data_IF_998770823420
#
_entry.id   IF_998770823420
#
_cell.length_a   1.000
_cell.length_b   1.000
_cell.length_c   1.000
_cell.angle_alpha   90.00
_cell.angle_beta   90.00
_cell.angle_gamma   90.00
#
_symmetry.space_group_name_H-M   'P 1'
#
loop_
_entity.id
_entity.type
_entity.pdbx_description
1 polymer ?
#
# COMPACT_ATOMS: atom_id res chain seq x y z
N UNK A 1 27.91 0.47 22.92
CA UNK A 1 28.22 -1.13 23.09
C UNK A 1 27.08 -1.95 23.27
N UNK A 2 26.35 -2.58 22.00
CA UNK A 2 25.77 -3.96 22.51
C UNK A 2 25.89 -4.49 20.84
N UNK A 3 26.53 -5.41 20.84
CA UNK A 3 26.67 -6.49 19.81
C UNK A 3 25.39 -6.94 19.43
N UNK A 4 24.58 -6.91 18.56
CA UNK A 4 23.42 -7.18 17.88
C UNK A 4 23.61 -8.65 16.79
N UNK A 5 23.74 -9.33 17.13
CA UNK A 5 24.56 -10.62 16.22
C UNK A 5 23.27 -10.81 15.16
N UNK A 6 23.77 -10.54 14.02
CA UNK A 6 23.06 -11.14 12.81
C UNK A 6 22.87 -12.52 12.51
N UNK A 7 21.23 -13.02 12.26
CA UNK A 7 21.21 -14.53 11.50
C UNK A 7 21.53 -14.69 10.41
N UNK A 8 22.92 -15.11 9.96
CA UNK A 8 23.53 -16.14 8.80
C UNK A 8 22.74 -17.18 8.89
N UNK A 9 21.74 -16.93 7.77
CA UNK A 9 20.65 -18.59 7.48
C UNK A 9 20.71 -18.81 6.10
N UNK A 10 21.18 -18.81 5.74
CA UNK A 10 22.06 -19.36 4.04
C UNK A 10 23.38 -19.94 3.93
N UNK A 11 23.52 -21.56 3.80
CA UNK A 11 24.43 -22.61 3.59
C UNK A 11 24.44 -23.49 3.86
N UNK A 12 23.60 -24.53 3.85
CA UNK A 12 24.19 -25.70 3.90
C UNK A 12 23.58 -26.60 3.02
N UNK A 13 24.39 -26.00 1.65
CA UNK A 13 24.89 -27.23 0.38
C UNK A 13 24.81 -28.62 0.79
N UNK A 14 23.79 -29.20 0.26
CA UNK A 14 23.69 -30.91 0.58
C UNK A 14 24.55 -31.53 -0.44
N UNK A 15 25.76 -31.35 0.09
CA UNK A 15 26.87 -32.34 -1.38
C UNK A 15 26.42 -33.60 -1.00
N UNK A 16 26.19 -34.60 -2.56
CA UNK A 16 25.80 -35.69 -2.37
C UNK A 16 27.19 -36.34 -2.32
N UNK A 17 27.72 -36.78 -1.50
CA UNK A 17 28.77 -37.57 -1.14
C UNK A 17 28.52 -39.31 -2.00
N UNK A 18 29.57 -39.02 -3.30
CA UNK A 18 29.64 -40.52 -4.02
C UNK A 18 30.43 -40.94 -3.44
N UNK A 19 29.79 -41.98 -2.60
CA UNK A 19 31.02 -42.84 -1.76
C UNK A 19 31.86 -43.70 -2.16
N UNK A 20 33.02 -43.46 -1.52
CA UNK A 20 34.49 -44.09 -1.77
C UNK A 20 34.00 -45.84 -2.06
N UNK A 21 34.62 -46.56 -2.78
CA UNK A 21 34.56 -47.82 -3.34
C UNK A 21 35.22 -48.64 -2.40
N UNK A 22 35.25 -48.91 -1.24
CA UNK A 22 35.54 -50.09 -0.74
C UNK A 22 35.82 -51.49 -1.34
N UNK A 23 37.42 -51.70 -1.63
CA UNK A 23 37.42 -52.93 -2.11
C UNK A 23 37.18 -53.81 -1.41
N UNK A 24 36.02 -54.76 -1.42
CA UNK A 24 35.76 -56.38 -0.60
C UNK A 24 36.12 -57.29 -1.43
N UNK A 25 37.02 -58.24 -0.37
CA UNK A 25 38.09 -59.46 -1.23
C UNK A 25 37.05 -60.32 -1.74
N UNK A 26 37.35 -61.44 -2.47
CA UNK A 26 36.88 -62.42 -3.57
C UNK A 26 35.86 -63.26 -2.06
N UNK A 27 34.36 -63.01 -2.49
CA UNK A 27 33.58 -63.49 -1.78
C UNK A 27 33.07 -65.14 -2.58
N UNK A 28 33.24 -66.21 -1.72
CA UNK A 28 33.45 -67.81 -2.73
C UNK A 28 31.78 -68.18 -3.63
N UNK A 29 32.43 -68.70 -4.67
CA UNK A 29 31.22 -69.10 -5.54
C UNK A 29 30.24 -69.36 -5.31
N UNK A 30 28.71 -68.93 -5.54
CA UNK A 30 27.95 -69.52 -5.14
C UNK A 30 27.18 -70.51 -6.21
N UNK A 31 27.34 -71.85 -5.96
CA UNK A 31 26.75 -72.98 -6.55
C UNK A 31 25.47 -72.75 -7.11
N UNK A 32 25.39 -73.35 -8.10
CA UNK A 32 24.35 -73.26 -9.49
C UNK A 32 23.15 -72.99 -8.86
N UNK A 33 22.34 -72.36 -8.70
CA UNK A 33 21.15 -71.71 -8.67
C UNK A 33 19.99 -72.83 -9.45
N UNK A 34 19.72 -74.08 -9.31
CA UNK A 34 18.39 -74.73 -9.72
C UNK A 34 17.43 -73.39 -10.47
N UNK A 35 17.30 -73.86 -11.38
CA UNK A 35 16.29 -72.96 -12.30
C UNK A 35 14.93 -72.86 -11.38
N UNK A 36 14.61 -71.84 -11.32
CA UNK A 36 13.60 -70.99 -10.34
C UNK A 36 12.53 -71.27 -11.70
N UNK A 37 11.31 -72.18 -11.67
CA UNK A 37 10.02 -72.21 -12.61
C UNK A 37 9.58 -70.40 -12.28
N UNK A 38 9.37 -69.95 -13.14
CA UNK A 38 8.87 -68.71 -13.39
C UNK A 38 7.17 -69.19 -13.49
N UNK A 39 6.84 -68.72 -12.39
CA UNK A 39 5.45 -69.05 -13.03
C UNK A 39 4.64 -68.04 -14.00
N UNK A 40 5.10 -68.87 -15.28
CA UNK A 40 4.38 -67.30 -16.66
C UNK A 40 3.26 -67.31 -16.02
N UNK A 41 3.00 -66.21 -15.24
CA UNK A 41 1.84 -65.69 -15.77
C UNK A 41 1.39 -64.82 -17.03
N UNK A 42 0.41 -65.26 -17.54
CA UNK A 42 -0.29 -65.07 -19.37
C UNK A 42 0.24 -63.46 -19.39
N UNK A 43 0.72 -63.20 -20.30
CA UNK A 43 0.60 -61.52 -20.78
C UNK A 43 -0.87 -61.10 -20.75
N UNK A 44 -1.65 -61.36 -20.87
CA UNK A 44 -3.01 -60.93 -21.04
C UNK A 44 -3.11 -60.86 -19.31
N UNK A 45 -3.13 -61.37 -18.35
CA UNK A 45 -3.46 -61.10 -16.56
C UNK A 45 -2.70 -59.53 -16.40
N UNK A 46 -1.43 -59.91 -17.05
CA UNK A 46 -0.78 -58.23 -17.06
C UNK A 46 -1.51 -57.01 -17.43
N UNK A 47 -1.98 -57.89 -18.84
CA UNK A 47 -2.85 -56.31 -19.90
C UNK A 47 -3.76 -56.13 -18.97
N UNK A 48 -5.18 -56.97 -18.78
CA UNK A 48 -5.73 -56.32 -17.99
C UNK A 48 -6.11 -56.09 -16.56
N UNK A 49 -4.52 -56.44 -15.76
CA UNK A 49 -4.69 -55.27 -14.56
C UNK A 49 -3.91 -53.95 -15.22
N UNK A 50 -3.58 -53.53 -15.82
CA UNK A 50 -2.72 -52.62 -16.13
C UNK A 50 -4.03 -51.77 -17.15
N UNK A 51 -4.89 -52.22 -17.49
CA UNK A 51 -6.31 -51.68 -18.09
C UNK A 51 -7.05 -51.66 -17.26
N UNK A 52 -7.15 -52.27 -16.33
CA UNK A 52 -8.06 -52.38 -15.21
C UNK A 52 -7.75 -50.78 -13.68
N UNK A 53 -6.20 -51.04 -13.71
CA UNK A 53 -5.69 -49.73 -13.17
C UNK A 53 -5.98 -48.55 -13.79
N UNK A 54 -5.62 -48.42 -15.16
CA UNK A 54 -5.72 -47.18 -16.17
C UNK A 54 -7.23 -46.58 -15.86
N UNK A 55 -7.95 -47.85 -15.73
CA UNK A 55 -9.67 -47.54 -15.86
C UNK A 55 -10.13 -46.93 -14.41
N UNK A 56 -9.91 -47.46 -13.80
CA UNK A 56 -9.68 -47.20 -11.98
C UNK A 56 -9.03 -45.69 -12.10
N UNK A 57 -7.80 -45.62 -12.40
CA UNK A 57 -7.52 -44.19 -12.51
C UNK A 57 -8.07 -43.07 -13.58
N UNK A 58 -8.65 -43.14 -14.63
CA UNK A 58 -9.28 -42.87 -15.19
C UNK A 58 -10.31 -42.01 -14.71
N UNK A 59 -11.31 -43.06 -14.00
CA UNK A 59 -12.34 -43.12 -13.28
C UNK A 59 -12.26 -42.40 -12.30
N UNK A 60 -11.18 -42.13 -11.20
CA UNK A 60 -10.79 -41.96 -10.08
C UNK A 60 -10.61 -40.00 -10.40
N UNK A 61 -10.36 -39.83 -11.45
CA UNK A 61 -9.58 -38.87 -12.18
C UNK A 61 -11.43 -38.17 -12.84
N UNK A 62 -11.89 -38.75 -13.44
CA UNK A 62 -13.44 -38.28 -13.92
C UNK A 62 -13.83 -37.57 -12.71
N UNK A 63 -13.97 -38.77 -11.68
CA UNK A 63 -14.96 -38.54 -10.29
C UNK A 63 -13.96 -37.23 -9.33
N UNK A 64 -13.07 -37.27 -9.32
CA UNK A 64 -12.48 -35.85 -8.77
C UNK A 64 -13.01 -34.46 -9.49
N UNK A 65 -12.86 -34.57 -10.93
CA UNK A 65 -12.68 -33.52 -12.24
C UNK A 65 -14.20 -33.41 -12.46
N UNK A 66 -15.08 -34.18 -12.10
CA UNK A 66 -16.86 -34.04 -12.34
C UNK A 66 -16.87 -32.72 -11.63
N UNK A 67 -17.74 -31.84 -12.42
CA UNK A 67 -18.31 -30.74 -12.09
C UNK A 67 -19.67 -30.93 -11.22
N UNK A 68 -20.27 -31.85 -11.02
CA UNK A 68 -21.20 -32.64 -10.61
C UNK A 68 -20.70 -33.13 -9.02
N UNK A 69 -19.81 -32.95 -8.65
CA UNK A 69 -19.02 -33.58 -7.38
C UNK A 69 -17.81 -32.76 -7.06
N UNK A 70 -18.03 -30.81 -6.73
CA UNK A 70 -17.52 -30.02 -5.95
C UNK A 70 -17.14 -30.86 -4.43
N UNK A 71 -16.22 -31.01 -3.64
CA UNK A 71 -16.54 -31.08 -2.43
C UNK A 71 -16.77 -30.22 -1.74
N UNK A 72 -17.91 -29.92 -0.82
CA UNK A 72 -18.48 -29.03 0.00
C UNK A 72 -17.76 -27.50 0.49
N UNK A 73 -16.19 -27.72 0.70
CA UNK A 73 -15.74 -27.01 0.91
C UNK A 73 -15.06 -26.16 -0.10
N UNK A 74 -14.53 -26.51 -1.12
CA UNK A 74 -14.36 -25.81 -2.49
C UNK A 74 -15.68 -25.19 -3.16
N UNK A 75 -16.89 -25.76 -3.05
CA UNK A 75 -18.18 -25.02 -3.58
C UNK A 75 -18.34 -23.85 -2.73
N UNK A 76 -17.82 -24.23 -1.44
CA UNK A 76 -18.38 -23.11 -0.19
C UNK A 76 -17.35 -21.97 -0.45
N UNK A 77 -15.97 -21.85 -1.13
CA UNK A 77 -15.56 -21.04 -1.10
C UNK A 77 -15.70 -20.21 -2.67
N UNK A 78 -15.66 -21.40 -3.61
CA UNK A 78 -16.36 -20.85 -4.89
C UNK A 78 -17.40 -19.74 -4.71
N UNK A 79 -19.02 -20.15 -3.93
CA UNK A 79 -19.47 -19.59 -3.72
C UNK A 79 -19.73 -17.85 -3.11
N UNK A 80 -18.63 -18.08 -1.99
CA UNK A 80 -18.19 -16.72 -1.29
C UNK A 80 -17.89 -15.91 -1.93
N UNK A 81 -16.64 -16.27 -3.33
CA UNK A 81 -16.13 -15.43 -4.17
C UNK A 81 -16.95 -15.21 -5.51
N UNK A 82 -17.66 -15.84 -5.38
CA UNK A 82 -18.69 -15.06 -6.52
C UNK A 82 -19.63 -14.16 -6.07
N UNK A 83 -20.19 -14.64 -4.60
CA UNK A 83 -21.06 -13.38 -4.07
C UNK A 83 -20.20 -12.22 -4.29
N UNK A 84 -19.27 -12.14 -3.96
CA UNK A 84 -18.34 -10.61 -3.43
C UNK A 84 -18.06 -10.60 -4.79
N UNK A 85 -17.94 -11.27 -5.76
CA UNK A 85 -17.61 -10.42 -7.22
C UNK A 85 -19.17 -10.01 -7.64
N UNK A 86 -19.95 -10.40 -7.62
CA UNK A 86 -21.48 -9.97 -7.98
C UNK A 86 -21.87 -8.89 -7.27
N UNK A 87 -20.97 -8.63 -6.12
CA UNK A 87 -21.24 -7.84 -4.96
C UNK A 87 -22.04 -7.58 -3.86
N UNK A 88 -23.01 -9.06 -3.75
CA UNK A 88 -23.82 -9.35 -3.06
C UNK A 88 -23.18 -9.93 -1.35
N UNK A 89 -22.97 -8.64 -0.96
CA UNK A 89 -22.29 -9.01 0.55
C UNK A 89 -23.18 -9.98 1.17
N UNK A 90 -24.75 -9.67 1.48
CA UNK A 90 -25.40 -10.86 2.56
C UNK A 90 -24.70 -12.06 1.97
N UNK A 91 -24.92 -12.33 0.53
CA UNK A 91 -25.11 -14.10 0.03
C UNK A 91 -23.14 -13.79 0.63
N UNK A 92 -22.21 -13.14 0.37
CA UNK A 92 -20.62 -13.70 0.43
C UNK A 92 -20.69 -13.88 2.44
N UNK A 93 -21.48 -13.50 3.28
CA UNK A 93 -21.16 -13.49 4.50
C UNK A 93 -22.03 -14.70 5.22
N UNK A 94 -23.20 -15.21 4.29
CA UNK A 94 -23.85 -16.54 4.74
C UNK A 94 -22.65 -17.53 4.62
N UNK A 95 -21.41 -17.29 4.02
CA UNK A 95 -20.61 -18.45 4.17
C UNK A 95 -19.73 -18.45 4.84
N UNK A 96 -19.69 -17.65 5.76
CA UNK A 96 -18.23 -17.14 6.68
C UNK A 96 -19.23 -17.84 8.18
N UNK A 97 -17.87 -17.79 8.80
CA UNK A 97 -18.38 -17.59 10.81
C UNK A 97 -18.43 -16.46 11.15
N UNK A 98 -18.83 -15.38 10.03
CA UNK A 98 -18.76 -13.60 10.20
C UNK A 98 -20.25 -13.27 9.99
N UNK A 99 -20.93 -14.17 10.04
CA UNK A 99 -22.20 -13.65 9.20
C UNK A 99 -22.95 -12.26 9.57
N UNK A 100 -22.92 -11.96 11.00
CA UNK A 100 -23.28 -10.42 11.17
C UNK A 100 -22.61 -9.62 11.20
N UNK A 101 -21.20 -9.22 10.83
CA UNK A 101 -19.72 -8.54 10.21
C UNK A 101 -20.79 -7.38 9.75
N UNK A 102 -20.50 -6.24 10.48
CA UNK A 102 -20.34 -5.06 9.85
C UNK A 102 -19.09 -4.14 9.89
N UNK A 103 -18.94 -3.30 8.87
CA UNK A 103 -17.95 -2.55 8.52
C UNK A 103 -18.48 -1.19 7.49
N UNK A 104 -17.65 -0.29 7.14
CA UNK A 104 -18.27 0.38 6.50
C UNK A 104 -18.26 0.15 4.82
N UNK A 105 -17.04 -0.61 4.25
CA UNK A 105 -16.65 -1.08 3.38
C UNK A 105 -17.61 -2.64 3.37
N UNK A 106 -18.54 -3.48 3.86
CA UNK A 106 -19.06 -4.50 3.64
C UNK A 106 -20.13 -3.74 3.13
N UNK A 107 -20.19 -2.98 1.90
CA UNK A 107 -21.58 -2.77 1.12
C UNK A 107 -21.30 -3.52 -0.50
N UNK A 108 -22.09 -3.51 -1.17
CA UNK A 108 -21.94 -3.39 -2.69
C UNK A 108 -21.10 -2.68 -3.63
N UNK A 109 -21.13 -1.44 -3.21
CA UNK A 109 -20.26 -0.07 -3.60
C UNK A 109 -19.17 0.05 -3.48
N UNK A 110 -18.63 -0.92 -2.29
CA UNK A 110 -16.88 -1.30 -2.15
C UNK A 110 -16.48 -2.27 -2.74
N UNK A 111 -17.15 -2.91 -3.69
CA UNK A 111 -16.79 -4.43 -4.36
C UNK A 111 -16.52 -3.65 -5.84
N UNK A 112 -15.35 -3.86 -6.36
CA UNK A 112 -15.34 -4.10 -7.67
C UNK A 112 -14.93 -5.37 -8.78
N UNK A 113 -15.76 -5.77 -9.70
CA UNK A 113 -15.65 -6.85 -10.43
C UNK A 113 -14.65 -6.78 -11.37
N UNK A 114 -13.21 -5.50 -11.44
CA UNK A 114 -12.08 -5.92 -12.02
C UNK A 114 -11.51 -7.27 -11.45
N UNK A 115 -11.70 -8.25 -11.52
CA UNK A 115 -10.97 -9.03 -10.81
C UNK A 115 -11.54 -10.37 -11.46
N UNK A 116 -10.74 -11.81 -11.19
CA UNK A 116 -11.56 -13.04 -11.90
C UNK A 116 -11.28 -14.22 -10.90
N UNK A 117 -11.87 -14.98 -10.70
CA UNK A 117 -11.52 -16.16 -9.90
C UNK A 117 -10.62 -16.88 -11.11
N UNK A 118 -9.43 -17.30 -10.76
CA UNK A 118 -8.82 -18.14 -11.39
C UNK A 118 -8.41 -19.80 -11.01
N UNK A 119 -8.57 -20.09 -9.72
CA UNK A 119 -8.56 -21.48 -9.36
C UNK A 119 -9.29 -21.51 -7.97
N UNK A 120 -9.59 -22.40 -7.54
CA UNK A 120 -10.21 -22.68 -6.17
C UNK A 120 -10.21 -24.43 -5.99
N UNK A 121 -9.65 -24.96 -5.02
CA UNK A 121 -9.21 -26.25 -5.06
C UNK A 121 -9.05 -26.62 -3.35
N UNK A 122 -9.61 -27.69 -3.10
CA UNK A 122 -9.37 -28.15 -2.06
C UNK A 122 -8.04 -29.14 -1.47
N UNK A 123 -7.23 -28.53 -1.15
CA UNK A 123 -6.03 -28.81 -0.78
C UNK A 123 -5.77 -29.84 0.19
N UNK A 124 -6.28 -29.47 1.35
CA UNK A 124 -6.36 -30.76 2.70
C UNK A 124 -7.47 -30.79 3.01
N UNK A 125 -7.58 -31.97 4.01
CA UNK A 125 -9.44 -32.89 4.33
C UNK A 125 -9.08 -33.57 5.54
N UNK A 126 -9.45 -33.24 6.78
CA UNK A 126 -9.47 -33.99 7.84
C UNK A 126 -10.83 -34.32 8.53
N UNK A 127 -11.44 -36.02 8.39
CA UNK A 127 -12.22 -36.02 9.09
C UNK A 127 -12.43 -35.99 10.38
N UNK A 128 -12.94 -35.88 11.59
CA UNK A 128 -12.95 -35.66 12.99
C UNK A 128 -13.72 -36.68 13.17
N UNK A 129 -14.76 -37.40 12.68
CA UNK A 129 -15.93 -37.97 13.21
C UNK A 129 -17.03 -37.14 13.45
N UNK A 130 -18.22 -37.64 13.82
CA UNK A 130 -19.87 -37.10 13.88
C UNK A 130 -20.12 -36.17 13.22
N UNK A 131 -20.11 -36.54 12.31
CA UNK A 131 -20.28 -35.36 11.08
C UNK A 131 -19.55 -34.01 10.84
N UNK A 132 -18.49 -33.97 11.83
CA UNK A 132 -17.61 -32.94 11.34
C UNK A 132 -16.20 -33.24 11.13
N UNK A 133 -15.82 -31.79 10.00
CA UNK A 133 -14.65 -32.43 9.28
C UNK A 133 -13.96 -30.71 9.19
N UNK A 134 -12.77 -30.76 8.63
CA UNK A 134 -12.14 -29.52 8.50
C UNK A 134 -11.22 -29.53 6.72
N UNK A 135 -11.55 -28.44 6.21
CA UNK A 135 -10.93 -28.88 5.13
C UNK A 135 -9.94 -27.24 5.24
N UNK A 136 -8.70 -27.60 4.16
CA UNK A 136 -8.04 -26.32 3.73
C UNK A 136 -8.36 -26.35 1.84
N UNK A 137 -8.78 -24.85 1.63
CA UNK A 137 -9.24 -24.59 0.43
C UNK A 137 -8.21 -23.57 -0.02
N UNK A 138 -7.28 -23.98 -1.25
CA UNK A 138 -6.55 -23.25 -1.85
C UNK A 138 -7.44 -22.48 -2.82
N UNK A 139 -7.15 -20.31 -3.13
CA UNK A 139 -7.75 -19.78 -3.85
C UNK A 139 -6.85 -19.15 -4.64
N UNK A 140 -7.60 -18.53 -5.58
CA UNK A 140 -6.51 -17.55 -6.55
C UNK A 140 -7.55 -16.59 -7.15
N UNK A 141 -7.20 -15.45 -7.50
CA UNK A 141 -7.74 -14.91 -8.21
C UNK A 141 -6.76 -13.91 -8.88
N UNK A 142 -7.09 -13.16 -10.36
CA UNK A 142 -6.47 -12.44 -10.88
C UNK A 142 -7.27 -10.78 -11.32
N UNK A 143 -6.43 -9.94 -10.74
CA UNK A 143 -6.86 -8.55 -11.26
C UNK A 143 -5.95 -7.71 -12.69
N UNK A 144 -6.32 -6.78 -12.70
CA UNK A 144 -5.40 -6.06 -13.90
C UNK A 144 -3.86 -6.52 -13.85
N UNK A 145 -3.56 -6.25 -15.26
CA UNK A 145 -2.28 -6.58 -15.67
C UNK A 145 -1.61 -8.00 -15.02
N UNK A 146 -2.37 -8.84 -14.75
CA UNK A 146 -2.48 -9.91 -14.45
C UNK A 146 -1.37 -10.42 -13.30
N UNK A 147 -2.17 -9.35 -12.54
CA UNK A 147 -1.22 -9.10 -11.03
C UNK A 147 -2.32 -10.53 -10.12
N UNK A 148 -1.38 -11.22 -9.54
CA UNK A 148 -2.36 -12.81 -9.61
C UNK A 148 -2.34 -12.69 -7.58
N UNK A 149 -2.91 -13.27 -6.92
CA UNK A 149 -2.92 -13.35 -5.33
C UNK A 149 -4.02 -14.62 -4.70
N UNK A 150 -2.96 -15.46 -4.18
CA UNK A 150 -3.39 -16.64 -3.41
C UNK A 150 -2.97 -16.65 -2.58
N UNK A 151 -4.50 -17.22 -2.06
CA UNK A 151 -4.36 -17.61 -0.37
C UNK A 151 -5.36 -18.93 0.08
N UNK A 152 -5.23 -19.50 1.21
CA UNK A 152 -5.66 -20.94 1.55
C UNK A 152 -6.85 -20.41 3.24
N UNK A 153 -8.10 -20.39 2.43
CA UNK A 153 -9.01 -20.45 3.42
C UNK A 153 -8.93 -22.25 4.61
N UNK A 154 -9.44 -21.73 5.70
CA UNK A 154 -10.03 -22.77 5.94
C UNK A 154 -11.55 -22.54 6.50
N UNK A 155 -12.06 -24.28 6.53
CA UNK A 155 -13.23 -24.41 6.15
C UNK A 155 -13.58 -25.25 7.17
N UNK A 156 -14.54 -25.35 7.66
CA UNK A 156 -15.12 -25.89 9.27
C UNK A 156 -16.58 -26.57 8.34
N UNK A 157 -16.97 -27.99 8.35
CA UNK A 157 -17.54 -28.93 8.13
C UNK A 157 -18.05 -29.56 9.47
N UNK A 158 -19.82 -29.14 9.55
CA UNK A 158 -20.82 -29.60 10.74
C UNK A 158 -21.66 -30.22 9.96
N UNK A 159 -21.92 -32.02 9.63
CA UNK A 159 -23.22 -32.21 9.53
C UNK A 159 -24.06 -31.65 8.19
N UNK A 160 -23.02 -31.30 7.27
CA UNK A 160 -23.00 -30.95 6.10
C UNK A 160 -23.18 -29.30 5.55
N UNK A 161 -23.44 -28.71 6.79
CA UNK A 161 -22.88 -27.29 6.55
C UNK A 161 -21.19 -26.65 6.45
N UNK A 162 -21.35 -25.90 5.66
CA UNK A 162 -19.70 -25.29 5.21
C UNK A 162 -19.46 -23.95 5.63
N UNK A 163 -18.56 -23.77 6.67
CA UNK A 163 -18.30 -22.25 6.62
C UNK A 163 -16.85 -22.09 6.69
N UNK A 164 -16.72 -20.88 6.16
CA UNK A 164 -15.07 -20.24 5.89
C UNK A 164 -14.80 -19.49 7.32
N UNK A 165 -13.66 -20.03 8.13
CA UNK A 165 -13.07 -19.27 9.24
C UNK A 165 -12.35 -18.17 9.18
N UNK A 166 -12.39 -17.15 9.37
CA UNK A 166 -12.25 -16.05 9.02
C UNK A 166 -11.73 -15.49 7.47
N UNK A 167 -13.18 -15.28 7.01
CA UNK A 167 -13.03 -15.23 5.78
C UNK A 167 -12.33 -13.62 5.11
N UNK A 168 -12.43 -13.13 5.94
CA UNK A 168 -12.24 -11.49 5.57
C UNK A 168 -11.38 -11.36 6.35
N UNK A 169 -10.68 -9.90 6.00
CA UNK A 169 -9.47 -9.36 6.50
C UNK A 169 -9.89 -8.17 7.77
N UNK A 170 -9.79 -8.08 9.06
CA UNK A 170 -9.79 -6.53 9.89
C UNK A 170 -8.38 -6.04 9.93
N UNK A 171 -8.40 -5.06 9.87
CA UNK A 171 -7.25 -4.24 9.88
C UNK A 171 -7.04 -3.10 10.08
N UNK A 172 -5.83 -2.13 10.45
CA UNK A 172 -6.14 -1.17 11.00
C UNK A 172 -5.92 0.23 10.07
N UNK A 173 -6.85 1.02 9.55
CA UNK A 173 -6.87 1.77 8.09
C UNK A 173 -6.15 3.03 8.76
N UNK A 174 -5.17 2.92 7.59
CA UNK A 174 -4.79 4.16 7.60
C UNK A 174 -4.50 5.29 6.39
N UNK A 175 -5.13 6.24 6.37
CA UNK A 175 -5.90 7.50 5.59
C UNK A 175 -4.81 8.59 5.29
N UNK A 176 -4.55 8.85 4.16
CA UNK A 176 -3.95 9.97 3.26
C UNK A 176 -4.37 10.86 4.02
N UNK A 177 -5.36 11.40 4.39
CA UNK A 177 -6.25 12.31 4.62
C UNK A 177 -6.82 12.46 5.61
N UNK A 178 -7.91 12.96 6.22
CA UNK A 178 -9.05 12.69 7.45
C UNK A 178 -9.82 11.90 7.13
N UNK A 179 -10.05 10.93 6.26
CA UNK A 179 -10.93 9.97 5.85
C UNK A 179 -10.01 8.67 4.79
N UNK A 180 -10.48 7.44 4.46
CA UNK A 180 -9.72 6.42 3.66
C UNK A 180 -11.20 6.27 3.10
N UNK A 181 -10.77 6.71 1.46
CA UNK A 181 -11.76 6.12 0.54
C UNK A 181 -11.60 5.33 -0.51
N UNK A 182 -11.90 3.82 -0.34
CA UNK A 182 -11.86 2.86 -1.05
C UNK A 182 -13.04 2.66 -2.15
N UNK A 183 -12.67 2.88 -3.67
CA UNK A 183 -13.66 2.49 -4.56
C UNK A 183 -14.72 3.71 -4.23
N UNK A 184 -14.68 4.83 -3.77
CA UNK A 184 -15.65 5.53 -3.55
C UNK A 184 -16.28 6.14 -2.41
N UNK A 185 -16.37 4.56 -1.40
CA UNK A 185 -16.81 4.73 -0.40
C UNK A 185 -15.89 5.19 0.67
N UNK A 186 -16.23 6.08 1.59
CA UNK A 186 -15.61 7.15 2.28
C UNK A 186 -15.83 6.86 3.94
N UNK A 187 -14.77 6.64 4.66
CA UNK A 187 -14.44 6.44 5.82
C UNK A 187 -14.18 7.59 6.68
N UNK A 188 -14.36 8.23 7.40
CA UNK A 188 -13.71 9.15 8.14
C UNK A 188 -13.22 9.00 9.34
N UNK A 189 -11.82 9.54 9.13
CA UNK A 189 -10.99 8.69 10.66
C UNK A 189 -10.54 10.00 11.27
N UNK A 190 -11.00 10.02 12.73
CA UNK A 190 -10.61 10.66 13.90
C UNK A 190 -9.35 10.08 14.35
N UNK A 191 -8.48 10.39 14.36
CA UNK A 191 -6.77 10.32 14.47
C UNK A 191 -7.16 10.35 16.33
N UNK A 192 -8.23 11.12 16.82
CA UNK A 192 -8.06 11.70 18.31
C UNK A 192 -8.41 10.48 18.62
N UNK A 193 -9.69 9.79 18.29
CA UNK A 193 -10.11 8.65 18.74
C UNK A 193 -9.56 7.49 18.76
N UNK A 194 -8.09 7.40 18.53
CA UNK A 194 -6.92 6.10 17.91
C UNK A 194 -7.52 5.30 17.06
N UNK A 195 -7.09 4.33 16.45
CA UNK A 195 -6.96 3.21 15.49
C UNK A 195 -8.28 2.93 15.07
N UNK A 196 -8.50 2.82 13.68
CA UNK A 196 -10.12 2.91 13.55
C UNK A 196 -9.38 1.27 12.59
N UNK A 197 -10.24 0.18 12.71
CA UNK A 197 -10.40 -0.67 12.11
C UNK A 197 -10.96 -1.10 10.93
N UNK A 198 -11.00 -1.75 9.95
CA UNK A 198 -11.83 -1.78 8.68
C UNK A 198 -12.21 -3.34 8.56
N UNK A 199 -12.73 -3.73 7.79
CA UNK A 199 -13.22 -5.25 7.54
C UNK A 199 -13.39 -4.96 5.69
N UNK A 200 -12.58 -5.82 5.29
CA UNK A 200 -12.53 -6.35 3.59
C UNK A 200 -13.06 -7.81 3.11
N UNK A 201 -13.74 -7.32 2.26
CA UNK A 201 -14.26 -8.47 1.45
C UNK A 201 -12.73 -9.28 0.36
N UNK A 202 -12.87 -10.02 0.00
CA UNK A 202 -11.49 -10.27 -1.03
C UNK A 202 -12.19 -9.63 -2.54
N UNK A 203 -11.12 -8.76 -3.21
CA UNK A 203 -11.11 -8.07 -4.58
C UNK A 203 -10.27 -7.00 -5.02
N UNK A 204 -10.74 -6.24 -5.63
CA UNK A 204 -10.02 -5.06 -5.98
C UNK A 204 -10.45 -3.65 -5.14
N UNK A 205 -9.66 -3.07 -5.00
CA UNK A 205 -9.82 -1.77 -4.51
C UNK A 205 -8.59 -0.28 -4.76
N UNK A 206 -9.72 -0.03 -5.35
CA UNK A 206 -8.95 1.72 -5.33
C UNK A 206 -9.00 2.45 -4.59
N UNK A 207 -7.79 3.05 -3.86
CA UNK A 207 -7.43 4.69 -3.06
C UNK A 207 -8.06 5.86 -4.15
N UNK A 208 -8.69 6.59 -3.30
CA UNK A 208 -9.30 7.42 -3.79
C UNK A 208 -9.09 7.81 -5.29
N UNK A 209 -10.42 6.85 -5.64
CA UNK A 209 -10.53 7.01 -7.47
C UNK A 209 -10.86 8.87 -7.60
N UNK A 210 -11.80 9.39 -7.01
CA UNK A 210 -11.19 11.04 -7.29
C UNK A 210 -10.05 11.43 -7.34
N UNK A 211 -9.19 11.43 -7.11
CA UNK A 211 -8.20 12.30 -6.35
C UNK A 211 -7.49 13.45 -7.56
N UNK A 212 -7.85 15.04 -6.87
CA UNK A 212 -7.17 15.57 -7.63
C UNK A 212 -6.06 15.78 -8.39
N UNK A 213 -5.96 15.91 -9.88
CA UNK A 213 -4.98 16.23 -10.53
C UNK A 213 -3.69 16.60 -10.22
N UNK A 214 -4.04 17.90 -9.62
CA UNK A 214 -2.63 18.33 -8.45
C UNK A 214 -1.78 17.29 -7.37
N UNK A 215 -2.72 16.16 -7.20
CA UNK A 215 -2.18 15.13 -6.89
C UNK A 215 -1.80 13.62 -7.46
N UNK A 216 -0.95 12.76 -6.91
CA UNK A 216 -0.45 11.51 -7.28
C UNK A 216 -0.24 10.54 -6.21
N UNK A 217 -0.19 9.05 -6.36
CA UNK A 217 0.24 8.32 -5.49
C UNK A 217 1.56 8.36 -5.91
N UNK A 218 2.61 7.86 -4.91
CA UNK A 218 4.19 7.70 -4.72
C UNK A 218 4.20 6.49 -5.16
N UNK A 219 3.45 5.61 -4.99
CA UNK A 219 3.35 3.95 -5.42
C UNK A 219 1.66 3.66 -6.16
N UNK A 220 1.26 2.59 -6.24
CA UNK A 220 0.13 2.13 -6.72
C UNK A 220 -0.95 2.83 -6.00
N UNK A 221 -1.98 3.45 -6.17
CA UNK A 221 -3.36 3.70 -5.96
C UNK A 221 -4.47 2.57 -5.74
N UNK A 222 -4.14 1.49 -5.66
CA UNK A 222 -4.85 0.55 -5.83
C UNK A 222 -4.45 -1.01 -5.60
N UNK A 223 -5.21 -2.15 -5.13
CA UNK A 223 -4.65 -3.32 -3.90
C UNK A 223 -5.61 -4.11 -4.76
N UNK A 224 -5.02 -5.34 -4.21
CA UNK A 224 -6.12 -6.65 -4.58
C UNK A 224 -5.66 -7.09 -3.31
N UNK A 225 -7.16 -7.79 -2.48
CA UNK A 225 -7.41 -8.30 -1.22
C UNK A 225 -7.84 -9.64 -1.50
N UNK A 226 -7.24 -10.82 -0.61
CA UNK A 226 -7.84 -11.95 -1.05
C UNK A 226 -6.93 -13.28 0.99
N UNK A 227 -8.18 -12.89 1.97
CA UNK A 227 -7.92 -13.27 3.06
C UNK A 227 -7.01 -12.61 3.55
N UNK A 228 -5.98 -12.92 4.38
CA UNK A 228 -5.04 -12.27 4.97
C UNK A 228 -4.01 -11.43 4.84
N UNK A 229 -3.98 -11.29 2.99
CA UNK A 229 -2.96 -10.71 2.30
C UNK A 229 -3.55 -9.68 1.08
N UNK A 230 -2.85 -8.57 1.26
CA UNK A 230 -2.81 -7.58 0.28
C UNK A 230 -1.63 -7.84 -0.70
N UNK A 231 -1.84 -7.63 -2.02
CA UNK A 231 -1.39 -7.28 -3.14
C UNK A 231 -1.28 -5.88 -4.16
N UNK A 232 -0.22 -5.14 -4.00
CA UNK A 232 -0.23 -3.84 -4.92
C UNK A 232 0.15 -4.32 -6.45
N UNK A 233 -0.73 -3.66 -6.90
CA UNK A 233 -0.84 -4.28 -8.31
C UNK A 233 0.55 -3.86 -9.36
N UNK A 234 0.75 -2.33 -9.07
CA UNK A 234 2.20 -1.78 -10.20
C UNK A 234 3.56 -2.68 -9.86
N UNK A 235 3.66 -3.05 -8.14
CA UNK A 235 4.81 -2.85 -7.45
C UNK A 235 5.15 -4.34 -7.37
N UNK A 236 3.83 -5.03 -7.51
CA UNK A 236 3.40 -6.40 -7.62
C UNK A 236 3.65 -6.85 -5.45
N UNK A 237 4.18 -5.96 -4.53
CA UNK A 237 4.12 -6.44 -3.50
C UNK A 237 3.07 -6.86 -2.63
N UNK A 238 3.49 -8.34 -1.90
CA UNK A 238 2.46 -9.26 -1.73
C UNK A 238 2.83 -8.64 0.06
N UNK A 239 2.11 -8.28 0.96
CA UNK A 239 2.08 -8.39 2.53
C UNK A 239 0.82 -8.83 2.74
N UNK A 240 0.98 -8.61 4.26
CA UNK A 240 0.10 -8.96 5.10
C UNK A 240 -0.59 -7.94 6.16
N UNK A 241 0.00 -6.48 5.64
CA UNK A 241 -0.53 -5.35 5.85
C UNK A 241 -0.58 -4.45 4.72
N UNK A 242 -1.77 -3.94 5.32
CA UNK A 242 -2.93 -3.37 4.14
C UNK A 242 -1.42 -1.91 3.67
N UNK A 243 -1.56 -2.16 1.99
CA UNK A 243 -0.41 -0.79 2.13
C UNK A 243 -0.87 0.89 2.07
N UNK A 244 -0.24 1.87 2.76
CA UNK A 244 -0.46 2.74 2.77
C UNK A 244 -0.40 3.62 1.58
N UNK A 245 -1.27 4.01 0.70
CA UNK A 245 -1.79 4.85 -0.22
C UNK A 245 -1.02 6.64 -0.40
N UNK A 246 0.22 6.60 -0.07
CA UNK A 246 0.92 7.37 0.25
C UNK A 246 1.18 8.53 -0.65
N UNK A 247 0.05 9.62 -0.33
CA UNK A 247 0.05 10.99 -1.69
C UNK A 247 1.46 11.93 -2.09
N UNK A 248 1.25 11.99 -3.44
CA UNK A 248 2.26 13.13 -3.58
C UNK A 248 2.16 14.18 -4.52
N UNK A 249 2.29 15.52 -4.65
CA UNK A 249 1.93 16.54 -5.21
C UNK A 249 2.49 16.32 -6.56
N UNK A 250 1.84 16.35 -7.46
CA UNK A 250 1.71 15.91 -8.64
C UNK A 250 2.63 17.39 -9.30
N UNK A 251 3.28 17.13 -10.79
CA UNK A 251 3.93 18.34 -11.49
C UNK A 251 2.63 19.12 -11.81
N UNK A 252 1.47 19.04 -11.86
CA UNK A 252 0.45 20.20 -11.84
C UNK A 252 0.19 20.61 -10.68
N UNK A 253 0.20 20.01 -9.87
CA UNK A 253 0.24 20.53 -8.31
C UNK A 253 1.61 21.38 -7.79
N UNK A 254 2.86 21.09 -8.53
CA UNK A 254 3.94 21.89 -8.14
C UNK A 254 3.68 23.07 -9.14
N UNK A 255 3.04 23.12 -10.17
CA UNK A 255 3.60 24.44 -10.65
C UNK A 255 2.25 25.25 -10.23
N UNK A 256 0.96 24.52 -9.86
CA UNK A 256 0.20 25.84 -9.34
C UNK A 256 0.45 26.06 -7.67
N UNK A 257 1.59 25.41 -6.77
CA UNK A 257 2.46 25.69 -5.69
C UNK A 257 3.04 27.01 -5.70
N UNK A 258 3.77 26.96 -7.20
CA UNK A 258 4.92 27.69 -7.26
C UNK A 258 4.25 28.79 -7.84
N UNK A 259 3.16 29.14 -8.49
CA UNK A 259 2.26 30.21 -9.29
C UNK A 259 1.35 31.00 -8.13
N UNK A 260 1.34 30.11 -6.87
CA UNK A 260 0.25 31.01 -5.53
C UNK A 260 2.03 31.48 -4.85
N UNK A 261 2.79 30.85 -4.75
CA UNK A 261 3.91 31.61 -4.09
C UNK A 261 4.10 32.76 -4.82
N UNK A 262 4.28 32.52 -5.85
CA UNK A 262 5.07 33.59 -6.80
C UNK A 262 3.84 35.20 -6.40
N UNK A 263 2.74 34.87 -6.51
CA UNK A 263 1.01 35.54 -6.17
C UNK A 263 1.66 36.12 -4.86
N UNK A 264 1.63 35.17 -3.57
CA UNK A 264 1.68 35.64 -2.22
C UNK A 264 3.07 36.69 -2.26
N UNK A 265 4.13 36.30 -2.39
CA UNK A 265 5.28 37.18 -2.44
C UNK A 265 5.21 38.33 -3.58
N UNK A 266 4.66 38.65 -4.47
CA UNK A 266 4.36 39.77 -5.40
C UNK A 266 3.19 40.30 -4.47
N UNK A 267 1.99 40.10 -3.76
CA UNK A 267 1.35 40.48 -2.76
C UNK A 267 2.20 41.70 -1.85
N UNK A 268 2.95 40.17 -1.07
CA UNK A 268 3.68 40.66 -0.31
C UNK A 268 4.69 42.11 -0.18
N UNK A 269 5.51 42.28 -1.26
CA UNK A 269 6.05 43.22 -1.82
C UNK A 269 5.15 44.37 -1.86
N UNK A 270 3.93 44.38 -2.44
CA UNK A 270 3.18 45.53 -2.80
C UNK A 270 2.66 46.13 -1.78
N UNK A 271 2.34 44.93 -0.38
CA UNK A 271 1.67 45.46 0.61
C UNK A 271 2.30 44.73 1.48
N UNK A 272 4.00 45.43 2.20
CA UNK A 272 4.51 44.13 3.86
C UNK A 272 3.28 43.95 4.89
N UNK A 273 2.40 44.76 4.88
CA UNK A 273 2.01 44.96 6.20
C UNK A 273 0.47 43.76 6.79
N UNK A 274 0.47 42.84 5.01
CA UNK A 274 -0.74 42.22 5.26
C UNK A 274 -0.03 40.86 6.52
N UNK A 275 -1.34 40.60 7.19
CA UNK A 275 -1.09 39.15 7.74
C UNK A 275 -0.20 38.07 7.17
N UNK A 276 0.68 37.85 7.68
CA UNK A 276 1.52 36.79 7.33
C UNK A 276 2.79 37.21 6.28
N UNK A 277 2.85 38.65 5.81
CA UNK A 277 4.05 39.07 5.04
C UNK A 277 5.80 38.63 5.55
N UNK A 278 6.15 38.03 5.04
CA UNK A 278 7.88 38.16 5.60
C UNK A 278 8.97 38.87 5.16
N UNK A 279 7.71 40.00 4.68
CA UNK A 279 8.78 41.63 4.38
C UNK A 279 9.23 42.44 5.47
N UNK A 280 9.73 42.05 6.57
CA UNK A 280 9.83 43.21 7.41
C UNK A 280 11.32 43.55 7.57
N UNK A 281 11.86 44.83 8.43
CA UNK A 281 13.00 44.95 9.18
C UNK A 281 13.24 44.31 9.83
N UNK A 282 14.57 43.35 10.47
CA UNK A 282 15.13 43.20 11.74
C UNK A 282 15.28 44.52 12.99
N UNK A 283 14.55 44.37 14.00
CA UNK A 283 14.61 44.77 15.04
C UNK A 283 16.59 45.27 15.17
N UNK A 284 17.21 45.89 15.03
CA UNK A 284 18.54 46.53 15.52
C UNK A 284 19.13 47.95 16.18
N UNK A 285 18.91 47.33 17.56
CA UNK A 285 19.19 48.25 18.48
C UNK A 285 20.41 49.55 18.08
N UNK A 286 21.25 49.45 17.36
CA UNK A 286 22.05 50.20 16.88
C UNK A 286 22.08 50.69 15.12
N UNK A 287 20.62 50.20 14.68
CA UNK A 287 21.03 50.97 13.64
C UNK A 287 19.26 51.32 13.36
N UNK A 288 18.70 52.23 13.24
CA UNK A 288 17.15 52.21 12.45
C UNK A 288 16.98 52.53 10.79
N UNK A 289 16.07 51.31 10.60
CA UNK A 289 15.62 50.91 9.13
C UNK A 289 14.25 51.61 8.61
N UNK A 290 14.28 52.28 8.17
CA UNK A 290 13.49 52.96 7.07
C UNK A 290 13.28 52.23 5.81
N UNK A 291 12.13 52.38 5.35
CA UNK A 291 11.81 52.04 3.70
C UNK A 291 12.14 53.80 2.86
N UNK A 292 13.18 53.81 1.89
CA UNK A 292 12.97 55.24 1.61
C UNK A 292 12.26 55.69 0.98
N UNK A 293 12.02 57.48 1.04
CA UNK A 293 10.49 57.63 0.11
C UNK A 293 10.21 57.47 -0.84
N UNK A 294 9.04 56.47 -1.38
CA UNK A 294 8.84 56.03 -2.66
C UNK A 294 9.21 54.26 -2.87
N UNK A 295 10.32 53.85 -2.04
CA UNK A 295 10.15 52.82 -2.37
C UNK A 295 9.31 51.54 -1.67
N UNK A 296 9.35 50.35 -2.46
CA UNK A 296 8.70 49.42 -2.16
C UNK A 296 9.21 48.37 -2.41
N UNK A 297 9.39 47.29 -2.11
CA UNK A 297 10.01 45.88 -1.72
C UNK A 297 9.67 44.99 -3.50
N UNK A 298 10.86 44.46 -3.80
CA UNK A 298 10.67 43.82 -5.14
C UNK A 298 11.50 42.14 -4.86
N UNK A 299 10.81 41.86 -5.69
CA UNK A 299 10.81 40.32 -5.18
C UNK A 299 11.90 40.05 -6.58
N UNK A 300 13.37 39.64 -6.21
CA UNK A 300 14.31 39.90 -7.42
C UNK A 300 14.27 38.31 -7.92
N UNK A 301 14.50 37.15 -7.55
CA UNK A 301 14.18 36.20 -7.27
C UNK A 301 13.02 35.34 -6.71
N UNK A 302 12.43 34.32 -7.04
CA UNK A 302 11.60 33.67 -6.32
C UNK A 302 12.11 32.17 -5.87
N UNK A 303 11.58 31.72 -4.57
CA UNK A 303 12.79 30.42 -3.96
C UNK A 303 11.91 29.49 -4.83
N UNK A 304 13.26 28.74 -5.18
CA UNK A 304 12.85 27.49 -5.56
C UNK A 304 12.69 26.41 -4.75
N UNK A 305 11.16 25.48 -4.67
CA UNK A 305 10.45 24.95 -3.80
C UNK A 305 10.17 23.84 -4.00
N UNK A 306 10.27 22.40 -3.38
CA UNK A 306 9.63 21.06 -3.48
C UNK A 306 8.66 21.26 -1.99
N UNK A 307 8.01 20.10 -2.53
CA UNK A 307 6.46 19.81 -1.27
C UNK A 307 7.42 18.53 -1.14
N UNK A 308 7.37 18.50 0.15
CA UNK A 308 8.26 17.51 1.17
C UNK A 308 6.57 17.02 1.89
N UNK A 309 6.92 15.54 1.57
CA UNK A 309 5.56 14.72 2.87
C UNK A 309 6.01 14.65 4.00
N UNK A 310 5.34 15.73 4.75
CA UNK A 310 4.48 16.17 5.96
C UNK A 310 3.26 14.95 6.23
N UNK A 311 3.27 14.24 7.22
CA UNK A 311 1.69 13.21 7.43
C UNK A 311 0.76 14.30 7.19
N UNK A 312 0.20 13.84 6.24
CA UNK A 312 -0.75 14.77 5.73
C UNK A 312 -2.16 14.43 6.41
N UNK A 313 -2.00 13.46 7.30
CA UNK A 313 -2.78 12.53 8.92
C UNK A 313 -3.03 14.27 9.92
N UNK A 314 -1.83 14.93 9.98
CA UNK A 314 -2.09 16.00 11.10
C UNK A 314 -2.94 16.89 10.34
N UNK A 315 -3.40 17.33 8.94
CA UNK A 315 -4.40 18.15 8.73
C UNK A 315 -3.62 19.74 8.47
N UNK A 316 -2.11 19.08 7.86
CA UNK A 316 -1.66 20.72 7.66
C UNK A 316 -1.27 20.67 6.43
N UNK A 317 -1.40 19.45 5.16
CA UNK A 317 -1.23 19.62 4.16
C UNK A 317 0.76 18.99 3.71
N UNK A 318 0.81 19.42 2.75
CA UNK A 318 2.08 19.33 2.15
C UNK A 318 3.40 19.96 2.64
N UNK A 319 4.03 20.24 3.87
CA UNK A 319 5.31 21.15 3.79
C UNK A 319 6.12 21.67 2.58
N UNK A 320 6.43 23.01 2.48
CA UNK A 320 6.80 23.35 1.67
C UNK A 320 8.51 23.70 2.17
N UNK A 321 9.38 23.13 1.06
CA UNK A 321 11.03 23.48 1.58
C UNK A 321 11.61 24.10 0.56
N UNK A 322 12.49 25.42 0.80
CA UNK A 322 13.21 25.81 -0.21
C UNK A 322 14.42 24.98 -0.44
N UNK A 323 14.58 24.15 -1.53
CA UNK A 323 15.38 24.00 -2.08
C UNK A 323 16.65 25.05 -2.28
N UNK A 324 16.25 26.30 -3.16
CA UNK A 324 17.19 27.64 -3.07
C UNK A 324 16.34 28.40 -2.72
N UNK A 325 17.44 29.43 -1.57
CA UNK A 325 16.31 30.82 -1.41
C UNK A 325 16.18 31.59 -2.21
N UNK A 326 15.38 32.29 -2.47
CA UNK A 326 14.81 33.63 -3.31
C UNK A 326 15.57 34.84 -2.92
N UNK A 327 15.14 36.33 -3.33
CA UNK A 327 15.75 37.13 -3.23
C UNK A 327 13.95 38.37 -2.80
N UNK A 328 14.49 39.15 -2.24
CA UNK A 328 13.71 40.08 -2.07
C UNK A 328 14.59 41.32 -1.92
N UNK A 329 14.56 42.62 -2.23
CA UNK A 329 15.25 43.98 -2.57
C UNK A 329 14.14 44.84 -2.15
N UNK A 330 15.22 45.92 -1.84
CA UNK A 330 14.48 47.01 -1.46
C UNK A 330 15.47 48.29 -0.94
N UNK A 331 14.72 49.38 -1.24
CA UNK A 331 15.88 50.83 -0.73
C UNK A 331 15.24 51.25 0.52
N UNK A 332 16.45 51.07 1.57
CA UNK A 332 16.11 51.75 2.74
C UNK A 332 16.88 53.06 3.36
N UNK A 333 16.67 53.57 4.03
CA UNK A 333 17.15 54.36 4.95
C UNK A 333 17.63 54.03 5.95
N UNK A 334 19.44 54.08 6.04
CA UNK A 334 19.85 53.36 7.18
C UNK A 334 20.52 55.05 8.46
N UNK A 335 20.01 54.82 9.56
CA UNK A 335 20.17 55.74 10.05
C UNK A 335 21.17 55.50 11.29
N UNK A 336 22.12 55.70 11.67
CA UNK A 336 23.24 55.08 12.56
C UNK A 336 24.24 56.71 12.59
N UNK A 337 24.42 56.43 14.07
CA UNK A 337 24.93 57.96 14.93
C UNK A 337 25.04 58.79 14.45
N UNK A 338 23.25 59.09 13.98
CA UNK A 338 22.51 60.47 13.68
C UNK A 338 22.83 60.94 11.65
N UNK A 339 23.34 59.85 11.45
CA UNK A 339 23.42 60.22 9.92
C UNK A 339 22.87 58.87 8.87
N UNK A 340 22.14 59.42 8.12
CA UNK A 340 21.08 59.20 7.15
C UNK A 340 21.54 58.65 6.08
N UNK A 341 21.49 57.43 5.44
CA UNK A 341 22.20 57.00 3.66
C UNK A 341 21.33 56.47 3.32
N UNK A 342 21.04 56.15 1.82
CA UNK A 342 20.38 55.62 1.54
C UNK A 342 21.03 54.21 0.95
N UNK A 343 20.62 52.99 0.85
CA UNK A 343 21.17 51.51 0.31
C UNK A 343 20.15 50.87 -0.09
N UNK A 344 20.61 49.71 -0.78
CA UNK A 344 19.72 48.90 -1.47
C UNK A 344 19.94 47.45 -0.59
N UNK A 345 19.31 47.51 0.03
CA UNK A 345 19.04 45.89 1.16
C UNK A 345 18.63 44.72 0.43
N UNK A 346 19.28 43.72 0.50
CA UNK A 346 18.72 42.35 0.35
C UNK A 346 18.09 41.56 1.38
N UNK A 347 17.18 40.69 1.55
CA UNK A 347 16.71 39.81 1.95
C UNK A 347 16.24 38.37 1.11
N UNK A 348 17.23 37.25 1.82
CA UNK A 348 16.91 35.84 1.74
C UNK A 348 15.52 35.45 2.02
N UNK A 349 14.49 35.06 0.92
CA UNK A 349 13.20 34.74 1.21
C UNK A 349 13.31 33.22 1.71
N UNK A 350 12.36 32.63 1.89
CA UNK A 350 12.44 31.03 2.22
C UNK A 350 11.12 30.54 2.35
N UNK A 351 10.41 29.51 1.85
CA UNK A 351 9.14 29.43 2.16
C UNK A 351 8.95 27.90 3.18
N UNK A 352 9.89 27.42 3.93
CA UNK A 352 9.89 25.99 5.41
C UNK A 352 8.74 25.92 5.49
N UNK A 353 8.14 27.09 6.66
CA UNK A 353 7.29 26.92 7.72
C UNK A 353 5.63 26.99 6.93
N UNK A 354 5.86 26.83 5.79
CA UNK A 354 4.08 26.86 4.75
C UNK A 354 3.88 25.92 4.52
N UNK A 355 2.60 25.76 4.08
CA UNK A 355 2.09 24.44 3.50
C UNK A 355 1.06 24.32 2.50
N UNK A 356 1.17 23.75 1.66
CA UNK A 356 0.18 23.73 0.48
C UNK A 356 -0.88 22.42 1.10
N UNK A 357 -2.48 23.20 1.22
CA UNK A 357 -3.14 21.98 1.25
C UNK A 357 -3.97 21.71 -0.04
N UNK A 358 -4.23 20.86 -0.29
CA UNK A 358 -5.14 20.57 -1.11
C UNK A 358 -6.66 19.92 -1.30
N UNK A 359 -7.57 20.56 -1.47
CA UNK A 359 -8.85 20.25 -1.08
C UNK A 359 -9.71 20.53 -2.61
N UNK A 360 -9.89 18.72 -2.22
CA UNK A 360 -10.66 17.70 -3.35
C UNK A 360 -12.00 19.04 -4.21
N UNK A 361 -12.31 19.94 -3.74
CA UNK A 361 -13.59 20.93 -4.00
C UNK A 361 -12.80 21.59 -4.03
N UNK A 362 -11.97 22.65 -3.59
CA UNK A 362 -11.76 24.28 -3.68
C UNK A 362 -10.14 24.32 -4.22
N UNK A 363 -9.82 23.31 -4.52
CA UNK A 363 -8.67 23.25 -5.44
C UNK A 363 -7.54 23.34 -4.41
N UNK A 364 -6.63 24.01 -4.08
CA UNK A 364 -5.01 24.82 -2.98
C UNK A 364 -5.09 25.54 -2.47
N UNK A 365 -4.22 26.22 -1.48
CA UNK A 365 -4.31 27.75 -0.68
C UNK A 365 -2.61 26.81 0.29
N UNK A 366 -2.31 28.35 0.33
CA UNK A 366 -1.09 28.20 0.69
C UNK A 366 -1.69 28.66 2.74
N UNK A 367 -0.95 28.14 3.70
CA UNK A 367 -1.48 28.36 4.50
C UNK A 367 -0.08 28.43 5.37
N UNK A 368 -0.18 29.07 6.38
CA UNK A 368 0.92 29.41 7.83
C UNK A 368 0.60 28.25 8.33
N UNK A 369 2.02 27.28 8.82
CA UNK A 369 2.09 26.22 9.75
C UNK A 369 2.12 26.64 11.30
N UNK A 370 1.75 25.83 12.18
CA UNK A 370 1.98 26.17 13.49
C UNK A 370 3.71 26.28 13.95
N UNK A 371 4.77 26.50 13.41
CA UNK A 371 5.74 26.79 13.04
C UNK A 371 5.59 28.12 12.50
N UNK A 372 5.16 29.24 12.73
CA UNK A 372 5.32 30.22 11.71
C UNK A 372 6.91 30.81 12.47
N UNK A 373 7.22 31.09 11.11
CA UNK A 373 8.87 31.52 11.50
C UNK A 373 8.91 32.96 12.45
N UNK A 374 10.30 32.86 13.19
CA UNK A 374 10.94 34.09 13.68
C UNK A 374 12.30 34.55 12.80
N UNK A 375 11.86 33.73 11.42
CA UNK A 375 13.76 33.61 10.62
C UNK A 375 13.46 34.66 9.45
N UNK A 376 12.52 35.20 9.45
CA UNK A 376 12.43 36.22 7.79
C UNK A 376 12.94 37.37 7.83
N UNK A 377 13.99 38.00 6.84
CA UNK A 377 14.70 38.62 6.59
C UNK A 377 15.83 39.21 7.98
N UNK A 378 15.88 38.31 8.80
CA UNK A 378 16.97 38.74 10.02
C UNK A 378 18.28 38.83 9.77
N UNK A 379 18.61 38.77 8.29
CA UNK A 379 19.97 39.13 7.81
C UNK A 379 19.87 40.25 6.50
N UNK A 380 19.32 41.65 6.57
CA UNK A 380 19.90 42.17 5.50
C UNK A 380 21.21 42.93 4.96
N UNK A 381 21.23 42.10 3.94
CA UNK A 381 22.94 42.45 3.11
C UNK A 381 22.40 43.44 2.01
N UNK A 382 23.71 44.63 2.13
CA UNK A 382 23.97 45.93 1.50
C UNK A 382 24.49 45.15 -0.15
N UNK A 383 23.96 45.74 -0.95
CA UNK A 383 24.37 45.20 -2.46
C UNK A 383 25.05 45.68 -3.22
#
# INVERSE_FOLDING_TARGET
>A
MSESASPQRWGEEHMIDLGAVGEAGPEPEPAPSQPRRFLRIPNAALAYAAIAIALAAAVVTVVKWSPLHRPLAESTVTGFLEAVHDGDVEAALAFTDQRDAEGPYLVPEALDARWEITRVAQVAYTDTGDGKATAEVYAEIEGPDHALIGTRYHVAIDRGHAEIEGAMIEHEAYGSFDYLDLNGVKLELDLEQGPVYILLLPGYYEFYPDLPSTMEFEDDGAMMVLGSKFLQIESGVLDEWMPSPWVVVSQEGEDAVNAALREFYDGCAADPTVEGCPFKFPEDPARELALAPGAQWQVAVYPEVRSERLWYEHGAGFGLESSLPGEAQVQVEITEDGQTRTALVSCPIRVNGLYAAFDFEVGFSIDAGYEMFEDHCRSLVEV
#
